data_IF_876308013710
#
_entry.id   IF_876308013710
#
_cell.length_a   1.000
_cell.length_b   1.000
_cell.length_c   1.000
_cell.angle_alpha   90.00
_cell.angle_beta   90.00
_cell.angle_gamma   90.00
#
_symmetry.space_group_name_H-M   'P 1'
#
loop_
_entity.id
_entity.type
_entity.pdbx_description
1 polymer ?
#
# COMPACT_ATOMS: atom_id res chain seq x y z
N UNK A 1 -3.53 1.36 9.93
CA UNK A 1 -2.45 1.80 9.14
C UNK A 1 -1.64 2.49 9.81
N UNK A 2 -0.15 2.53 9.81
CA UNK A 2 0.93 3.34 10.59
C UNK A 2 1.74 3.37 10.00
N UNK A 3 2.97 4.69 9.93
CA UNK A 3 3.88 5.19 9.92
C UNK A 3 5.12 5.95 10.29
N UNK A 4 6.34 5.71 11.03
CA UNK A 4 7.21 6.80 11.86
C UNK A 4 8.17 7.29 9.97
N UNK A 5 8.45 8.88 10.34
CA UNK A 5 9.04 9.60 9.33
C UNK A 5 9.85 10.33 10.24
N UNK A 6 11.48 10.72 10.00
CA UNK A 6 12.12 11.24 10.22
C UNK A 6 12.74 12.26 9.04
N UNK A 7 12.75 13.38 8.90
CA UNK A 7 13.78 14.31 8.46
C UNK A 7 14.93 14.57 9.14
N UNK A 8 15.95 14.42 8.84
CA UNK A 8 17.19 15.08 8.99
C UNK A 8 18.51 15.10 8.28
N UNK A 9 19.25 16.31 8.30
CA UNK A 9 20.38 16.44 7.04
C UNK A 9 20.17 15.71 5.89
N UNK A 10 18.71 16.39 5.80
CA UNK A 10 18.50 16.18 3.84
C UNK A 10 18.08 14.82 3.56
N UNK A 11 18.05 13.74 4.77
CA UNK A 11 17.82 12.44 4.58
C UNK A 11 16.07 11.78 5.07
N UNK A 12 15.43 11.69 3.90
CA UNK A 12 14.29 10.96 4.91
C UNK A 12 13.60 9.76 5.33
N UNK A 13 14.09 9.77 6.58
CA UNK A 13 13.84 7.57 6.93
C UNK A 13 12.48 7.67 7.35
N UNK A 14 11.61 6.86 6.78
CA UNK A 14 10.47 6.11 6.80
C UNK A 14 10.31 4.70 7.25
N UNK A 15 9.62 4.73 8.38
CA UNK A 15 9.34 3.32 8.73
C UNK A 15 7.71 2.56 8.51
N UNK A 16 7.62 1.92 7.75
CA UNK A 16 6.32 1.65 7.66
C UNK A 16 6.37 0.16 7.24
N UNK A 17 4.89 -0.55 7.95
CA UNK A 17 4.91 -2.01 7.47
C UNK A 17 4.28 -1.84 5.46
N UNK A 18 4.87 -2.05 4.98
CA UNK A 18 4.40 -2.01 3.60
C UNK A 18 4.67 -3.23 2.43
N UNK A 19 3.51 -3.34 1.48
CA UNK A 19 3.69 -4.54 0.61
C UNK A 19 4.62 -4.31 -0.89
N UNK A 20 4.78 -2.55 -0.46
CA UNK A 20 5.86 -1.96 -1.97
C UNK A 20 7.03 -0.64 -1.30
N UNK A 21 7.86 -1.24 -0.90
CA UNK A 21 9.12 -0.11 -0.19
C UNK A 21 9.62 0.59 -1.58
N UNK A 22 9.95 0.40 -2.68
CA UNK A 22 10.27 1.33 -3.70
C UNK A 22 8.76 1.95 -4.33
N UNK A 23 7.89 1.41 -4.55
CA UNK A 23 6.65 2.71 -4.42
C UNK A 23 6.39 3.56 -3.52
N UNK A 24 6.57 3.12 -2.03
CA UNK A 24 6.69 4.29 -0.64
C UNK A 24 7.82 5.29 -0.96
N UNK A 25 8.95 4.62 -1.39
CA UNK A 25 10.35 6.03 -1.47
C UNK A 25 10.19 6.46 -2.68
N UNK A 26 9.31 6.78 -3.85
CA UNK A 26 8.89 7.16 -5.21
C UNK A 26 7.62 8.14 -4.64
N UNK A 27 7.08 8.26 -3.40
CA UNK A 27 5.76 8.55 -3.34
C UNK A 27 6.40 9.71 -2.23
N UNK A 28 6.82 9.23 -1.43
CA UNK A 28 7.35 10.12 -0.29
C UNK A 28 8.39 11.02 -1.30
N UNK A 29 9.15 10.58 -1.69
CA UNK A 29 10.35 11.36 -2.47
C UNK A 29 9.43 12.74 -3.53
N UNK A 30 8.54 12.43 -4.23
CA UNK A 30 7.52 13.27 -4.85
C UNK A 30 6.39 14.11 -4.25
N UNK A 31 6.02 13.96 -2.67
CA UNK A 31 5.55 14.29 -2.17
C UNK A 31 6.39 15.59 -1.21
N UNK A 32 7.69 15.05 -0.89
CA UNK A 32 8.37 16.38 -0.24
C UNK A 32 9.58 17.25 -1.22
N UNK A 33 9.10 16.65 -2.49
CA UNK A 33 10.02 17.35 -3.76
C UNK A 33 11.76 17.23 -3.52
N UNK A 34 12.08 15.87 -3.08
CA UNK A 34 13.17 15.20 -2.86
C UNK A 34 13.35 14.05 -3.73
N UNK A 35 14.92 14.21 -4.13
CA UNK A 35 15.32 13.11 -5.15
C UNK A 35 15.60 11.68 -3.98
N UNK A 36 15.06 10.51 -4.48
CA UNK A 36 14.39 9.21 -4.03
C UNK A 36 16.03 8.39 -3.12
N UNK A 37 16.89 9.08 -3.72
CA UNK A 37 18.08 8.65 -3.04
C UNK A 37 17.95 9.14 -1.77
N UNK A 38 17.30 10.08 -1.81
CA UNK A 38 17.54 10.70 0.17
C UNK A 38 16.25 10.48 0.45
N UNK A 39 15.68 9.20 0.38
CA UNK A 39 14.48 8.06 1.16
C UNK A 39 15.25 7.12 1.09
N UNK A 40 15.09 6.63 2.75
CA UNK A 40 15.18 5.08 3.19
C UNK A 40 13.91 4.71 3.50
N UNK A 41 13.79 3.53 3.12
CA UNK A 41 12.33 2.83 3.36
C UNK A 41 12.75 1.86 4.36
N UNK A 42 12.42 1.84 5.45
CA UNK A 42 12.63 0.68 6.60
C UNK A 42 11.31 -0.10 6.59
N UNK A 43 11.14 -1.13 5.93
CA UNK A 43 10.50 -2.21 6.08
C UNK A 43 10.02 -2.70 7.17
N UNK A 44 8.79 -2.73 7.93
CA UNK A 44 8.48 -3.09 9.27
C UNK A 44 7.76 -4.33 8.57
N UNK A 45 7.65 -4.98 9.97
CA UNK A 45 6.87 -6.69 9.84
C UNK A 45 5.22 -6.58 9.92
N UNK A 46 4.58 -7.26 8.38
CA UNK A 46 3.42 -7.20 8.10
C UNK A 46 2.70 -8.84 9.18
N UNK A 47 1.50 -8.50 9.99
CA UNK A 47 0.62 -9.19 10.29
C UNK A 47 0.26 -9.93 8.72
N UNK A 48 0.15 -9.11 7.33
CA UNK A 48 -0.32 -9.46 6.58
C UNK A 48 -0.82 -8.48 5.92
N UNK A 49 -0.97 -7.88 4.32
CA UNK A 49 -0.80 -7.31 3.60
C UNK A 49 -2.17 -6.89 3.28
N UNK A 50 -2.60 -7.43 2.19
CA UNK A 50 -3.93 -8.08 1.62
C UNK A 50 -4.44 -6.81 0.49
N UNK A 51 -3.56 -6.59 -0.33
CA UNK A 51 -3.44 -5.04 -0.91
C UNK A 51 -3.67 -3.65 -0.21
N UNK A 52 -4.41 -3.75 1.23
CA UNK A 52 -3.83 -2.62 1.92
C UNK A 52 -3.07 -2.55 2.08
N UNK A 53 -2.16 -2.30 2.38
CA UNK A 53 -0.78 -2.41 2.73
C UNK A 53 0.21 -1.38 1.85
N UNK A 54 -0.27 -2.18 0.31
CA UNK A 54 0.22 -1.08 -0.78
C UNK A 54 -0.38 0.53 -0.95
N UNK A 55 -1.46 0.66 -0.56
CA UNK A 55 -1.91 2.09 -0.20
C UNK A 55 -1.17 2.61 0.62
N UNK A 56 -0.01 3.44 0.52
CA UNK A 56 0.55 4.79 0.89
C UNK A 56 -0.11 6.15 1.63
N UNK A 57 -1.13 6.42 1.64
CA UNK A 57 -1.57 7.90 2.07
C UNK A 57 -1.41 8.35 3.59
N UNK A 58 -1.38 7.30 4.44
CA UNK A 58 -1.10 7.53 5.86
C UNK A 58 0.79 7.46 6.16
N UNK A 59 1.74 7.58 4.78
CA UNK A 59 3.11 7.51 5.14
C UNK A 59 2.91 8.55 4.01
N UNK A 60 2.29 9.28 3.51
CA UNK A 60 2.52 10.68 2.90
C UNK A 60 2.05 11.62 3.68
N UNK A 61 0.84 11.41 4.53
CA UNK A 61 0.33 12.77 5.71
C UNK A 61 1.75 12.79 6.98
N UNK A 62 2.50 11.07 7.34
CA UNK A 62 3.81 11.61 8.17
C UNK A 62 4.89 12.43 7.60
N UNK A 63 5.00 12.09 6.04
CA UNK A 63 6.00 12.54 5.64
C UNK A 63 5.88 14.37 5.84
N UNK A 64 4.49 14.58 5.62
CA UNK A 64 4.39 16.16 5.68
C UNK A 64 4.03 16.86 6.46
N UNK A 65 3.72 15.73 7.47
CA UNK A 65 3.25 16.66 9.06
C UNK A 65 4.98 16.74 9.26
N UNK A 66 6.13 15.59 9.28
CA UNK A 66 7.25 15.44 9.85
C UNK A 66 7.91 16.70 9.03
N UNK A 67 7.90 17.01 7.73
CA UNK A 67 8.19 18.37 6.71
C UNK A 67 7.70 19.85 7.62
N UNK A 68 6.67 19.75 7.81
CA UNK A 68 6.07 20.96 8.81
C UNK A 68 6.50 21.51 10.01
N UNK A 69 6.58 20.37 10.45
CA UNK A 69 6.82 20.29 12.18
C UNK A 69 8.39 20.68 12.23
N UNK A 70 9.29 19.94 11.38
CA UNK A 70 10.98 19.29 11.78
C UNK A 70 10.60 18.59 12.86
N UNK A 71 10.46 17.53 12.88
CA UNK A 71 10.02 16.57 14.03
C UNK A 71 9.84 14.96 13.32
N UNK A 72 10.66 14.35 14.05
CA UNK A 72 9.94 12.58 13.59
C UNK A 72 8.75 12.58 14.12
N UNK A 73 8.31 12.08 13.48
CA UNK A 73 6.24 11.75 13.55
C UNK A 73 5.74 10.50 13.55
N UNK A 74 4.91 10.33 14.21
CA UNK A 74 4.53 8.56 13.74
C UNK A 74 2.86 8.98 13.73
N UNK A 75 2.43 8.62 12.28
CA UNK A 75 0.94 8.71 12.20
C UNK A 75 0.23 7.69 12.17
N UNK A 76 -0.71 7.14 12.99
CA UNK A 76 -1.65 5.59 13.93
C UNK A 76 -2.85 6.22 12.94
N UNK A 77 -3.72 5.74 12.33
CA UNK A 77 -5.00 5.68 11.72
C UNK A 77 -5.89 4.84 12.96
N UNK A 78 -6.58 5.30 13.48
CA UNK A 78 -7.45 4.50 13.95
C UNK A 78 -8.46 3.76 13.19
N UNK A 79 -9.47 2.80 13.91
CA UNK A 79 -10.24 1.75 13.14
C UNK A 79 -11.09 2.34 12.32
N UNK A 80 -11.97 3.91 12.85
CA UNK A 80 -12.30 4.73 12.14
C UNK A 80 -11.96 5.25 10.92
N UNK A 81 -10.47 5.56 11.21
CA UNK A 81 -10.22 6.69 10.13
C UNK A 81 -10.09 5.19 9.11
N UNK A 82 -9.36 4.13 9.24
CA UNK A 82 -8.67 2.94 8.07
C UNK A 82 -10.10 2.90 7.13
N UNK A 83 -11.46 2.99 8.41
CA UNK A 83 -12.91 2.31 7.36
C UNK A 83 -13.49 2.96 6.74
N UNK A 84 -13.12 4.78 7.05
CA UNK A 84 -13.89 5.82 6.51
C UNK A 84 -12.97 6.17 5.26
N UNK A 85 -11.56 6.38 5.37
CA UNK A 85 -10.85 7.15 3.94
C UNK A 85 -9.59 6.02 3.31
N UNK A 86 -9.86 4.66 3.77
CA UNK A 86 -9.71 3.41 2.98
C UNK A 86 -10.24 2.75 1.86
N UNK A 87 -9.78 2.71 1.06
CA UNK A 87 -9.74 2.04 -0.60
C UNK A 87 -10.82 0.78 -0.29
N UNK A 88 -11.51 0.73 -0.93
CA UNK A 88 -12.44 -0.02 -1.04
C UNK A 88 -11.91 -1.37 -2.31
N UNK A 89 -12.75 -2.84 -1.87
CA UNK A 89 -12.49 -3.63 -3.22
C UNK A 89 -13.66 -3.77 -3.92
N UNK A 90 -13.30 -3.35 -5.05
CA UNK A 90 -14.76 -3.39 -5.83
C UNK A 90 -15.40 -4.71 -6.12
N UNK A 91 -16.73 -4.44 -6.52
CA UNK A 91 -17.39 -5.39 -6.72
C UNK A 91 -16.58 -6.81 -7.80
N UNK A 92 -16.82 -8.11 -7.79
CA UNK A 92 -16.63 -8.80 -9.15
C UNK A 92 -17.71 -9.85 -9.13
N UNK A 93 -17.49 -10.19 -10.39
CA UNK A 93 -18.29 -11.90 -10.84
C UNK A 93 -17.48 -12.85 -11.32
N UNK A 94 -17.30 -13.43 -10.80
CA UNK A 94 -15.64 -14.67 -11.41
C UNK A 94 -16.98 -15.93 -11.58
N UNK A 95 -16.82 -16.30 -12.77
CA UNK A 95 -17.22 -17.83 -13.62
C UNK A 95 -16.49 -18.59 -13.47
N UNK A 96 -16.31 -19.50 -13.04
CA UNK A 96 -15.25 -20.77 -13.12
C UNK A 96 -16.24 -22.25 -13.86
N UNK A 97 -15.32 -22.77 -15.06
CA UNK A 97 -16.40 -23.88 -15.24
C UNK A 97 -14.38 -24.75 -14.78
N UNK A 98 -14.94 -26.33 -14.44
CA UNK A 98 -13.68 -26.98 -14.30
C UNK A 98 -14.42 -28.46 -15.04
N UNK A 99 -13.11 -29.18 -15.03
CA UNK A 99 -12.96 -30.72 -15.38
C UNK A 99 -12.24 -30.92 -14.72
N UNK A 100 -13.05 -32.05 -14.22
CA UNK A 100 -12.42 -33.47 -13.55
C UNK A 100 -12.49 -34.89 -14.55
N UNK A 101 -11.10 -35.69 -14.19
CA UNK A 101 -10.98 -37.33 -14.30
C UNK A 101 -11.92 -37.92 -13.68
N UNK A 102 -12.26 -39.02 -13.74
CA UNK A 102 -12.33 -40.61 -13.32
C UNK A 102 -11.94 -40.58 -12.02
N UNK A 103 -10.92 -40.08 -11.66
CA UNK A 103 -10.08 -39.92 -10.17
C UNK A 103 -10.38 -38.77 -9.50
N UNK A 104 -10.86 -37.63 -9.86
CA UNK A 104 -11.00 -36.79 -9.51
C UNK A 104 -9.80 -35.36 -9.55
N UNK A 105 -8.85 -35.33 -10.37
CA UNK A 105 -7.73 -35.50 -10.84
C UNK A 105 -8.18 -33.94 -11.58
N UNK A 106 -7.90 -32.29 -11.64
CA UNK A 106 -8.46 -31.27 -12.45
C UNK A 106 -7.64 -31.47 -13.65
N UNK A 107 -8.64 -31.47 -14.93
CA UNK A 107 -8.18 -31.78 -16.72
C UNK A 107 -8.30 -30.53 -17.04
N UNK A 108 -9.57 -29.74 -16.58
CA UNK A 108 -9.43 -28.33 -17.64
C UNK A 108 -9.92 -27.39 -16.36
N UNK A 109 -9.69 -25.84 -16.92
CA UNK A 109 -9.99 -25.02 -16.14
C UNK A 109 -10.06 -23.50 -17.03
N UNK A 110 -11.30 -23.07 -16.90
CA UNK A 110 -11.70 -22.29 -17.64
C UNK A 110 -12.53 -21.01 -16.49
N UNK A 111 -11.61 -19.88 -16.44
CA UNK A 111 -11.90 -18.44 -15.49
C UNK A 111 -12.38 -17.16 -16.61
N UNK A 112 -13.16 -16.45 -16.12
CA UNK A 112 -13.54 -15.25 -16.59
C UNK A 112 -14.41 -14.89 -15.49
N UNK A 113 -13.42 -13.50 -14.77
CA UNK A 113 -13.42 -12.24 -14.07
C UNK A 113 -14.06 -10.86 -14.79
N UNK A 114 -15.17 -10.70 -14.09
CA UNK A 114 -15.82 -8.92 -14.76
C UNK A 114 -15.46 -8.56 -13.31
N UNK A 115 -15.01 -7.53 -13.52
CA UNK A 115 -15.32 -6.29 -12.19
C UNK A 115 -14.15 -5.13 -12.47
N UNK A 116 -14.39 -4.40 -11.16
CA UNK A 116 -13.47 -2.68 -11.41
C UNK A 116 -11.74 -3.19 -11.66
N UNK A 117 -11.17 -2.61 -12.08
CA UNK A 117 -9.56 -2.43 -12.17
C UNK A 117 -9.33 -2.06 -10.56
N UNK A 118 -8.32 -2.39 -9.94
CA UNK A 118 -7.55 -1.98 -8.82
C UNK A 118 -6.58 -1.02 -8.50
N UNK A 119 -5.73 -1.15 -9.90
CA UNK A 119 -4.36 -0.59 -10.30
C UNK A 119 -4.63 1.25 -10.00
N UNK A 120 -5.52 1.59 -10.99
CA UNK A 120 -5.83 2.59 -10.92
C UNK A 120 -6.03 3.99 -9.84
N UNK A 121 -6.51 2.50 -8.61
CA UNK A 121 -7.28 3.70 -7.42
C UNK A 121 -5.81 3.27 -6.82
N UNK A 122 -5.28 2.39 -6.94
CA UNK A 122 -3.76 2.72 -5.89
C UNK A 122 -3.08 2.94 -6.55
N UNK A 123 -2.76 3.64 -7.80
CA UNK A 123 -1.03 4.39 -8.34
C UNK A 123 -1.63 6.02 -8.35
N UNK A 124 -3.20 6.31 -8.09
CA UNK A 124 -3.81 7.51 -8.35
C UNK A 124 -3.25 8.35 -6.99
N UNK A 125 -3.44 7.85 -6.00
CA UNK A 125 -3.43 8.40 -4.24
C UNK A 125 -2.23 8.48 -4.12
#
# INVERSE_FOLDING_TARGET
MNAVVRIQDGIVDVWSGTQGAAGAQGLVARSLDVDAENVRVHTQHLGGGFGRCGTLGHVIEAAELARQTGKTVQVIWTREDDIQNGLYRPASLLRIKAGVDGEGALTTWDATRVGGNITPDMLSS
#
